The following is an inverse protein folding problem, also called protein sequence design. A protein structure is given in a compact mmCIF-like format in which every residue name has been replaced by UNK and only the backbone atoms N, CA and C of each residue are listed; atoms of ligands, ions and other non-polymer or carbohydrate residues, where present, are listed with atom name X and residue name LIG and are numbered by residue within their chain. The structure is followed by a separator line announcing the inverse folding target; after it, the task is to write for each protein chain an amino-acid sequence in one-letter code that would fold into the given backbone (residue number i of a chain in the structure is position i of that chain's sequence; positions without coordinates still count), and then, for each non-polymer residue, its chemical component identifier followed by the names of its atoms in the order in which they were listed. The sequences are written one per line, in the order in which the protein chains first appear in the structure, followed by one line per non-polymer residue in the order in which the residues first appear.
data_IF_341421935430
#
_entry.id   IF_341421935430
#
_cell.length_a   1.000
_cell.length_b   1.000
_cell.length_c   1.000
_cell.angle_alpha   90.00
_cell.angle_beta   90.00
_cell.angle_gamma   90.00
#
_symmetry.space_group_name_H-M   'P 1'
#
loop_
_entity.id
_entity.type
_entity.pdbx_description
1 polymer ?
#
# COMPACT_ATOMS: atom_id res chain seq x y z
N UNK A 1 13.09 -16.61 4.82
CA UNK A 1 11.53 -16.40 4.20
C UNK A 1 11.28 -15.72 5.57
N UNK A 2 11.00 -14.36 5.54
CA UNK A 2 10.08 -13.74 6.54
C UNK A 2 8.34 -13.16 5.95
N UNK A 3 7.70 -13.81 6.82
CA UNK A 3 6.44 -13.29 6.07
C UNK A 3 5.26 -14.93 6.00
N UNK A 4 4.33 -14.79 6.85
CA UNK A 4 3.76 -16.24 6.19
C UNK A 4 2.34 -15.72 5.89
N UNK A 5 1.67 -14.23 5.70
CA UNK A 5 0.80 -14.07 4.72
C UNK A 5 1.09 -13.59 3.47
N UNK A 6 0.06 -13.23 2.49
CA UNK A 6 0.54 -12.31 1.25
C UNK A 6 0.76 -11.10 1.26
N UNK A 7 -0.23 -10.54 2.86
CA UNK A 7 0.59 -9.24 3.03
C UNK A 7 1.36 -8.91 3.81
N UNK A 8 2.05 -10.03 4.48
CA UNK A 8 3.66 -10.00 5.04
C UNK A 8 4.53 -9.57 3.75
N UNK A 9 3.96 -10.84 2.82
CA UNK A 9 4.89 -10.94 1.55
C UNK A 9 5.16 -9.44 0.88
N UNK A 10 3.87 -8.86 0.48
CA UNK A 10 3.37 -7.44 -0.22
C UNK A 10 4.80 -6.71 0.04
N UNK A 11 4.20 -6.50 1.52
CA UNK A 11 5.46 -5.35 2.66
C UNK A 11 7.13 -5.27 2.20
N UNK A 12 7.24 -6.80 2.36
CA UNK A 12 8.52 -7.11 2.07
C UNK A 12 9.28 -7.13 1.01
N UNK A 13 8.57 -7.29 -0.08
CA UNK A 13 9.05 -7.18 -1.38
C UNK A 13 9.15 -5.20 -1.81
N UNK A 14 8.02 -4.78 -1.41
CA UNK A 14 8.22 -3.33 -1.52
C UNK A 14 9.34 -2.91 -0.99
N UNK A 15 9.97 -3.12 0.50
CA UNK A 15 10.72 -2.85 1.44
C UNK A 15 12.33 -2.64 0.77
N UNK A 16 12.24 -4.22 -0.39
CA UNK A 16 13.36 -4.51 -0.55
C UNK A 16 13.61 -3.72 -2.04
N UNK A 17 12.54 -3.37 -2.72
CA UNK A 17 12.99 -2.70 -4.04
C UNK A 17 12.92 -0.81 -3.08
N UNK A 18 12.73 -0.36 -2.57
CA UNK A 18 12.86 0.78 -1.86
C UNK A 18 14.50 0.85 -1.36
N UNK A 19 14.80 -0.39 -0.86
CA UNK A 19 16.23 0.07 0.02
C UNK A 19 17.14 -0.83 -1.23
N UNK A 20 17.04 -2.39 -1.97
CA UNK A 20 18.16 -2.65 -3.03
C UNK A 20 18.11 -1.49 -4.09
N UNK A 21 17.09 -0.82 -4.76
CA UNK A 21 16.84 -0.28 -5.77
C UNK A 21 17.17 1.33 -5.63
N UNK A 22 16.84 1.94 -4.19
CA UNK A 22 16.77 2.94 -3.71
C UNK A 22 15.97 4.09 -4.16
N UNK A 23 14.55 3.50 -4.34
CA UNK A 23 13.40 4.15 -5.02
C UNK A 23 13.02 4.66 -3.67
N UNK A 24 12.09 5.28 -4.11
CA UNK A 24 11.18 6.07 -2.92
C UNK A 24 10.19 5.24 -2.79
N UNK A 25 9.32 5.26 -2.01
CA UNK A 25 8.27 4.23 -1.29
C UNK A 25 7.20 4.09 -2.28
N UNK A 26 6.48 5.14 -2.93
CA UNK A 26 5.75 5.16 -4.20
C UNK A 26 6.27 4.39 -5.26
N UNK A 27 7.44 4.74 -5.82
CA UNK A 27 7.93 3.80 -6.50
C UNK A 27 8.14 2.62 -6.99
N UNK A 28 8.62 2.17 -5.30
CA UNK A 28 8.83 0.91 -4.49
C UNK A 28 7.71 0.10 -5.08
N UNK A 29 6.51 0.82 -4.11
CA UNK A 29 4.91 0.61 -4.16
C UNK A 29 4.26 -0.21 -5.45
N UNK A 30 4.88 0.82 -6.57
CA UNK A 30 4.32 0.74 -7.61
C UNK A 30 4.90 -0.78 -8.53
N UNK A 31 6.14 -0.80 -8.16
CA UNK A 31 7.24 -1.56 -9.00
C UNK A 31 6.65 -2.95 -7.92
N UNK A 32 5.92 -2.70 -6.83
CA UNK A 32 5.64 -4.33 -6.51
C UNK A 32 4.37 -4.61 -6.62
N UNK A 33 3.96 -3.46 -7.37
CA UNK A 33 2.07 -3.50 -7.97
C UNK A 33 2.11 -3.93 -8.93
N UNK A 34 3.16 -4.40 -9.86
CA UNK A 34 3.44 -4.82 -11.30
C UNK A 34 3.47 -6.37 -11.10
N UNK A 35 3.92 -6.81 -10.08
CA UNK A 35 4.35 -8.25 -9.66
C UNK A 35 3.15 -8.90 -9.09
N UNK A 36 2.61 -8.03 -8.14
CA UNK A 36 1.46 -8.96 -7.29
C UNK A 36 0.33 -9.05 -8.06
N UNK A 37 -0.28 -10.32 -8.12
CA UNK A 37 -1.47 -10.84 -8.78
C UNK A 37 -2.82 -11.11 -8.17
N UNK A 38 -3.68 -10.84 -8.71
CA UNK A 38 -5.48 -11.45 -7.73
C UNK A 38 -5.93 -9.81 -7.69
N UNK A 39 -6.97 -9.97 -6.68
CA UNK A 39 -7.90 -8.67 -5.81
C UNK A 39 -7.01 -8.59 -4.54
N UNK A 40 -6.86 -7.16 -4.65
CA UNK A 40 -6.06 -6.49 -3.21
C UNK A 40 -6.43 -5.05 -3.39
N UNK A 41 -6.63 -4.51 -2.03
CA UNK A 41 -7.03 -2.95 -1.62
C UNK A 41 -5.73 -3.11 -0.65
N UNK A 42 -4.83 -2.15 -0.59
CA UNK A 42 -3.84 -2.04 -0.29
C UNK A 42 -3.79 -0.63 0.72
N UNK A 43 -3.05 0.05 2.01
CA UNK A 43 -3.17 0.83 2.25
C UNK A 43 -1.70 0.79 3.18
N UNK A 44 -0.89 1.33 2.44
CA UNK A 44 0.95 1.45 3.07
C UNK A 44 1.03 2.68 3.39
N UNK A 45 1.52 2.74 4.62
CA UNK A 45 2.48 3.86 5.69
C UNK A 45 4.09 3.20 5.73
N UNK A 46 4.44 4.61 5.63
CA UNK A 46 5.76 4.48 5.54
C UNK A 46 6.15 5.06 7.38
N UNK A 47 6.67 4.98 7.92
CA UNK A 47 7.37 4.95 9.30
C UNK A 47 7.90 6.44 9.27
N UNK A 48 9.01 6.50 8.05
CA UNK A 48 9.82 7.64 8.10
C UNK A 48 8.54 9.59 7.32
N UNK A 49 8.08 8.77 7.01
CA UNK A 49 6.61 9.72 6.41
C UNK A 49 4.97 9.37 6.77
N UNK A 50 4.56 9.67 7.92
CA UNK A 50 3.66 9.16 8.41
C UNK A 50 2.34 10.07 8.25
N UNK A 51 2.28 11.19 7.55
CA UNK A 51 1.42 12.38 7.16
C UNK A 51 0.91 11.72 5.58
N UNK A 52 1.87 10.55 5.27
CA UNK A 52 1.51 10.21 3.78
C UNK A 52 0.92 8.60 3.68
N UNK A 53 -0.56 8.31 3.39
CA UNK A 53 -0.93 7.12 2.92
C UNK A 53 -1.14 6.86 1.46
N UNK A 54 -0.35 5.94 1.41
CA UNK A 54 -0.17 5.16 -0.24
C UNK A 54 -1.13 4.11 -0.53
N UNK A 55 -2.00 4.13 -0.98
CA UNK A 55 -3.42 3.34 -1.29
C UNK A 55 -3.07 2.65 -2.92
N UNK A 56 -3.28 1.36 -3.02
CA UNK A 56 -3.69 0.82 -4.83
C UNK A 56 -4.64 -0.41 -4.14
N UNK A 57 -5.24 -0.54 -5.28
CA UNK A 57 -6.49 -1.35 -5.72
C UNK A 57 -6.60 -2.01 -6.51
N UNK A 58 -7.30 -3.74 -6.36
CA UNK A 58 -7.22 -4.11 -7.62
C UNK A 58 -8.19 -4.94 -7.56
N UNK A 59 -9.69 -4.58 -8.51
CA UNK A 59 -10.60 -5.15 -7.79
C UNK A 59 -11.63 -5.33 -6.56
N UNK A 60 -10.62 -5.20 -5.61
CA UNK A 60 -11.12 -5.24 -4.14
C UNK A 60 -11.96 -3.68 -4.16
N UNK A 61 -12.71 -3.20 -3.25
CA UNK A 61 -13.37 -1.80 -3.14
C UNK A 61 -12.30 -1.07 -1.90
N UNK A 62 -12.08 -0.22 -2.69
CA UNK A 62 -11.01 0.92 -1.39
C UNK A 62 -11.80 2.42 -2.17
N UNK A 63 -12.18 2.88 -0.54
CA UNK A 63 -13.17 4.34 -0.92
C UNK A 63 -12.15 5.41 -0.12
N UNK A 64 -11.89 6.46 -1.17
CA UNK A 64 -11.43 7.78 -0.12
C UNK A 64 -12.32 8.64 0.49
N UNK A 65 -12.20 8.74 1.82
CA UNK A 65 -13.42 9.73 1.77
C UNK A 65 -12.26 11.32 2.28
N UNK A 66 -13.12 12.60 1.75
CA UNK A 66 -12.86 13.60 1.79
C UNK A 66 -13.71 14.58 2.92
N UNK A 67 -12.40 15.61 3.75
CA UNK A 67 -12.75 15.85 4.66
C UNK A 67 -12.81 17.17 5.18
N UNK A 68 -13.06 18.31 5.66
CA UNK A 68 -12.12 19.77 6.24
C UNK A 68 -10.72 19.17 6.47
N UNK A 69 -9.72 19.63 5.82
CA UNK A 69 -8.32 19.38 6.66
C UNK A 69 -7.75 18.23 6.62
N UNK A 70 -8.35 16.78 6.37
CA UNK A 70 -8.10 15.32 6.28
C UNK A 70 -8.32 14.49 5.46
N UNK A 71 -8.12 13.70 5.03
CA UNK A 71 -8.47 12.54 4.41
C UNK A 71 -8.50 11.18 4.92
N UNK A 72 -9.39 10.27 4.37
CA UNK A 72 -9.90 8.72 4.89
C UNK A 72 -9.91 7.78 4.15
N UNK A 73 -9.35 7.08 4.35
CA UNK A 73 -9.55 5.30 3.49
C UNK A 73 -9.89 4.21 4.49
N UNK A 74 -10.93 3.84 3.67
CA UNK A 74 -11.82 2.71 4.18
C UNK A 74 -12.05 1.82 2.72
N UNK A 75 -12.47 -0.10 3.57
CA UNK A 75 -13.00 -0.76 1.86
C UNK A 75 -14.62 -0.72 2.09
N UNK A 76 -15.23 -0.08 3.27
CA UNK A 76 -16.46 0.08 3.01
C UNK A 76 -16.83 1.77 3.28
N UNK A 77 -18.36 2.14 2.92
CA UNK A 77 -18.61 3.35 3.16
C UNK A 77 -19.49 3.12 4.51
N UNK A 78 -20.30 2.37 4.77
CA UNK A 78 -21.41 2.22 6.37
C UNK A 78 -20.64 0.90 7.56
N UNK A 79 -19.41 0.71 7.03
CA UNK A 79 -18.95 0.34 8.20
C UNK A 79 -18.37 0.99 9.31
#
# INVERSE_FOLDING_TARGET
FKGQTDTEIAVHLIGKFAEEDGLSVLEAFKKALHIIRGSYAFALIDSENPDVIYVAKNKSPLLIGLGEGYNMVCSDAMA
#
